data_IF_081071186455
#
_entry.id   IF_081071186455
#
_cell.length_a   1.000
_cell.length_b   1.000
_cell.length_c   1.000
_cell.angle_alpha   90.00
_cell.angle_beta   90.00
_cell.angle_gamma   90.00
#
_symmetry.space_group_name_H-M   'P 1'
#
loop_
_entity.id
_entity.type
_entity.pdbx_description
1 polymer ?
#
# COMPACT_ATOMS: atom_id res chain seq x y z
N UNK A 1 -13.59 10.01 -31.41
CA UNK A 1 -14.19 9.81 -30.21
C UNK A 1 -14.04 9.25 -29.17
N UNK A 2 -13.47 9.94 -28.20
CA UNK A 2 -12.59 8.52 -27.62
C UNK A 2 -13.58 8.63 -25.95
N UNK A 3 -13.71 7.77 -25.39
CA UNK A 3 -14.80 7.80 -24.19
C UNK A 3 -13.65 7.65 -22.91
N UNK A 4 -13.28 8.60 -22.29
CA UNK A 4 -12.46 8.60 -21.01
C UNK A 4 -13.33 7.81 -20.37
N UNK A 5 -12.62 6.55 -19.90
CA UNK A 5 -13.63 6.05 -18.74
C UNK A 5 -12.91 6.06 -17.46
N UNK A 6 -13.64 6.75 -16.57
CA UNK A 6 -13.51 7.06 -15.06
C UNK A 6 -13.60 5.55 -14.35
N UNK A 7 -12.48 5.32 -13.90
CA UNK A 7 -12.57 4.44 -12.54
C UNK A 7 -13.46 4.69 -11.35
N UNK A 8 -13.85 3.63 -11.12
CA UNK A 8 -14.84 3.70 -9.82
C UNK A 8 -14.77 3.76 -8.50
N UNK A 9 -13.21 3.92 -8.55
CA UNK A 9 -12.47 3.98 -7.54
C UNK A 9 -12.71 6.05 -6.74
N UNK A 10 -13.92 6.51 -6.88
CA UNK A 10 -14.45 7.75 -6.47
C UNK A 10 -15.65 7.10 -5.14
N UNK A 11 -15.29 6.72 -4.37
CA UNK A 11 -16.28 6.38 -2.84
C UNK A 11 -16.78 7.85 -3.03
N UNK A 12 -18.44 8.10 -3.05
CA UNK A 12 -19.49 9.06 -2.88
C UNK A 12 -18.67 10.24 -1.89
N UNK A 13 -18.57 11.52 -2.57
CA UNK A 13 -17.91 12.71 -2.31
C UNK A 13 -19.21 13.05 -1.28
N UNK A 14 -19.26 12.95 -0.11
CA UNK A 14 -20.40 13.53 -0.04
C UNK A 14 -19.77 14.98 0.74
N UNK A 15 -20.78 16.17 0.23
CA UNK A 15 -20.71 17.54 0.33
C UNK A 15 -21.43 17.56 1.79
N UNK A 16 -20.37 17.93 2.49
CA UNK A 16 -20.86 18.61 4.09
C UNK A 16 -20.37 20.15 3.80
N UNK A 17 -21.39 21.24 4.52
CA UNK A 17 -21.21 22.51 4.49
C UNK A 17 -20.03 23.18 4.84
N UNK A 18 -19.54 23.63 4.27
CA UNK A 18 -17.78 24.46 4.93
C UNK A 18 -18.94 25.33 6.23
N UNK A 19 -18.79 25.27 7.25
CA UNK A 19 -18.72 26.31 8.42
C UNK A 19 -17.39 26.67 9.27
N UNK A 20 -16.62 27.92 8.84
CA UNK A 20 -15.65 28.56 9.69
C UNK A 20 -14.92 28.94 8.97
N UNK A 21 -14.45 30.07 7.75
CA UNK A 21 -13.53 30.93 7.42
C UNK A 21 -13.39 32.02 8.70
N UNK A 22 -12.41 32.13 9.47
CA UNK A 22 -12.53 33.47 10.14
C UNK A 22 -11.50 34.53 8.81
N UNK A 23 -12.24 35.40 8.60
CA UNK A 23 -11.86 36.53 7.83
C UNK A 23 -10.86 36.89 8.66
N UNK A 24 -9.64 37.22 8.11
CA UNK A 24 -8.36 37.67 8.70
C UNK A 24 -8.65 39.11 7.64
N UNK A 25 -8.55 39.99 7.92
CA UNK A 25 -9.11 41.65 7.43
C UNK A 25 -7.53 41.63 6.99
N UNK A 26 -6.70 41.81 5.45
CA UNK A 26 -6.16 42.53 5.20
C UNK A 26 -6.38 44.19 4.76
N UNK A 27 -6.26 44.89 5.62
CA UNK A 27 -6.55 46.54 5.29
C UNK A 27 -6.01 47.18 4.08
N UNK A 28 -6.03 47.67 2.83
CA UNK A 28 -5.56 48.05 1.62
C UNK A 28 -5.34 49.31 2.46
N UNK A 29 -4.10 50.30 2.13
CA UNK A 29 -4.17 51.52 2.26
C UNK A 29 -4.16 52.57 0.97
N UNK A 30 -5.21 52.95 0.88
CA UNK A 30 -5.44 54.12 0.14
C UNK A 30 -4.44 54.96 -0.46
N UNK A 31 -4.15 55.43 -1.65
CA UNK A 31 -3.66 56.68 -2.39
C UNK A 31 -3.46 56.99 -3.85
N UNK A 32 -3.34 58.19 -3.90
CA UNK A 32 -4.31 58.32 -5.20
C UNK A 32 -4.08 58.67 -6.64
N UNK A 33 -4.59 58.50 -7.68
CA UNK A 33 -4.73 58.92 -9.47
C UNK A 33 -3.56 59.15 -9.85
N UNK A 34 -3.90 58.94 -10.96
CA UNK A 34 -3.28 59.88 -12.34
C UNK A 34 -3.63 58.84 -13.59
N UNK A 35 -4.71 59.89 -13.95
CA UNK A 35 -5.42 59.67 -16.00
C UNK A 35 -4.13 59.28 -16.67
N UNK A 36 -4.05 58.48 -17.72
CA UNK A 36 -3.71 58.62 -18.98
C UNK A 36 -4.41 57.37 -19.91
N UNK A 37 -5.27 58.06 -20.95
CA UNK A 37 -5.91 57.23 -22.42
C UNK A 37 -4.87 56.58 -22.95
N UNK A 38 -5.35 55.51 -23.71
CA UNK A 38 -4.79 54.67 -24.86
C UNK A 38 -5.26 53.81 -25.21
N UNK A 39 -5.92 53.46 -26.56
CA UNK A 39 -6.41 52.68 -27.33
C UNK A 39 -5.34 51.66 -27.81
N UNK A 40 -5.13 50.25 -28.03
CA UNK A 40 -4.22 49.22 -28.70
C UNK A 40 -4.78 48.02 -28.82
N UNK A 41 -5.08 47.63 -30.26
CA UNK A 41 -4.68 46.26 -30.91
C UNK A 41 -3.60 45.28 -30.77
N UNK A 42 -3.51 44.41 -30.90
CA UNK A 42 -2.66 43.77 -30.77
C UNK A 42 -2.85 42.29 -29.48
N UNK A 43 -2.78 41.44 -30.14
CA UNK A 43 -2.39 40.04 -30.99
C UNK A 43 -0.74 39.41 -30.37
N UNK A 44 -1.11 38.18 -30.39
CA UNK A 44 0.08 36.92 -30.26
C UNK A 44 0.05 36.55 -28.64
N UNK A 45 0.53 35.35 -28.09
CA UNK A 45 0.88 34.23 -28.90
C UNK A 45 0.75 32.98 -27.47
N UNK A 46 0.51 31.89 -28.28
CA UNK A 46 0.22 30.65 -26.90
C UNK A 46 1.70 30.20 -26.94
N UNK A 47 2.09 30.55 -25.82
CA UNK A 47 3.83 30.00 -25.56
C UNK A 47 3.64 29.21 -24.56
N UNK A 48 4.09 27.53 -24.78
CA UNK A 48 4.49 26.64 -24.23
C UNK A 48 5.13 26.82 -23.21
N UNK A 49 5.45 26.60 -22.07
CA UNK A 49 6.03 26.45 -21.16
C UNK A 49 6.70 25.22 -20.74
N UNK A 50 7.61 24.80 -21.61
CA UNK A 50 8.61 23.34 -21.40
C UNK A 50 9.54 23.56 -20.21
N UNK A 51 9.24 23.17 -18.71
CA UNK A 51 10.05 23.42 -17.64
C UNK A 51 11.91 22.04 -17.82
N UNK A 52 12.80 21.79 -18.02
CA UNK A 52 13.80 21.02 -18.21
C UNK A 52 13.66 20.34 -16.80
N UNK A 53 13.89 19.17 -16.83
CA UNK A 53 14.31 18.14 -15.84
C UNK A 53 15.66 18.61 -15.72
N UNK A 54 16.13 19.14 -14.35
CA UNK A 54 17.73 18.83 -14.02
C UNK A 54 17.45 17.51 -13.81
N UNK A 55 18.78 17.18 -13.94
CA UNK A 55 19.06 15.54 -13.74
C UNK A 55 20.07 16.06 -13.32
N UNK A 56 20.47 15.58 -11.90
CA UNK A 56 21.55 15.86 -11.21
C UNK A 56 22.76 14.76 -11.61
N UNK A 57 23.72 14.76 -12.52
CA UNK A 57 25.05 14.16 -12.47
C UNK A 57 25.48 14.03 -11.49
N UNK A 58 26.17 13.36 -10.83
CA UNK A 58 27.56 13.12 -10.14
C UNK A 58 28.45 13.17 -10.59
N UNK A 59 29.79 13.50 -10.55
CA UNK A 59 30.83 13.68 -11.27
C UNK A 59 31.33 12.88 -11.46
N UNK A 60 31.64 12.05 -12.93
CA UNK A 60 32.76 11.06 -12.95
C UNK A 60 34.49 12.25 -13.58
N UNK A 61 35.05 11.82 -12.82
CA UNK A 61 36.75 12.45 -13.05
C UNK A 61 37.54 11.39 -13.17
N UNK A 62 38.30 11.63 -14.64
CA UNK A 62 39.37 11.21 -15.36
C UNK A 62 39.59 10.10 -15.96
N UNK A 63 39.73 9.61 -17.02
CA UNK A 63 40.92 8.90 -18.10
C UNK A 63 41.61 8.81 -17.51
N UNK A 64 42.48 7.66 -17.37
CA UNK A 64 43.63 7.46 -17.89
C UNK A 64 43.88 5.90 -18.57
N UNK A 65 44.26 5.81 -19.57
CA UNK A 65 44.64 4.91 -20.98
C UNK A 65 45.54 3.93 -20.21
N UNK A 66 45.16 2.84 -20.25
CA UNK A 66 46.33 1.45 -20.01
C UNK A 66 45.67 0.62 -20.34
N UNK A 67 45.98 -0.23 -21.27
CA UNK A 67 46.02 -1.87 -21.71
C UNK A 67 45.01 -2.55 -21.46
N UNK A 68 44.53 -3.42 -22.75
CA UNK A 68 43.80 -4.39 -22.74
C UNK A 68 44.28 -5.74 -22.49
N UNK A 69 43.82 -6.53 -20.85
CA UNK A 69 43.76 -7.20 -20.59
C UNK A 69 42.82 -7.42 -19.95
N UNK A 70 42.12 -9.26 -20.05
CA UNK A 70 40.92 -9.92 -19.28
C UNK A 70 39.58 -8.85 -19.06
N UNK A 71 38.52 -8.43 -19.47
CA UNK A 71 37.21 -7.85 -19.07
C UNK A 71 37.05 -9.31 -17.85
N UNK A 72 37.40 -9.26 -16.31
CA UNK A 72 36.63 -9.61 -15.13
C UNK A 72 35.35 -8.93 -15.25
N UNK A 73 33.99 -9.29 -15.89
CA UNK A 73 32.65 -9.38 -15.72
C UNK A 73 32.95 -8.94 -14.31
N UNK A 74 32.97 -8.04 -13.88
CA UNK A 74 32.62 -7.78 -12.36
C UNK A 74 30.99 -7.68 -11.97
N UNK A 75 30.41 -8.56 -11.74
CA UNK A 75 29.11 -8.45 -11.74
C UNK A 75 29.01 -7.83 -10.83
N UNK A 76 28.68 -6.60 -10.87
CA UNK A 76 27.95 -5.81 -9.72
C UNK A 76 26.79 -6.47 -8.35
N UNK A 77 26.82 -6.75 -7.24
CA UNK A 77 26.36 -7.50 -6.86
C UNK A 77 25.29 -6.61 -5.97
N UNK A 78 24.38 -6.20 -6.65
CA UNK A 78 23.61 -5.24 -5.61
C UNK A 78 22.15 -6.27 -4.89
N UNK A 79 23.29 -6.79 -3.74
CA UNK A 79 22.14 -7.17 -2.17
C UNK A 79 21.31 -6.24 -1.34
N UNK A 80 21.02 -4.57 -2.27
CA UNK A 80 20.46 -3.76 -1.38
C UNK A 80 20.60 -2.81 -2.52
N UNK A 81 19.14 -1.87 -2.69
CA UNK A 81 18.65 -0.73 -3.46
C UNK A 81 18.32 -0.05 -2.50
N UNK A 82 17.88 1.72 -3.04
CA UNK A 82 17.34 2.37 -2.46
C UNK A 82 16.49 3.57 -3.66
N UNK A 83 14.97 3.17 -3.24
CA UNK A 83 14.60 4.02 -4.18
C UNK A 83 13.55 5.30 -3.46
N UNK A 84 13.00 6.56 -4.06
CA UNK A 84 12.79 7.20 -3.70
C UNK A 84 11.54 7.75 -4.34
N UNK A 85 9.94 8.25 -3.55
CA UNK A 85 8.83 8.26 -4.45
C UNK A 85 8.28 9.31 -3.91
N UNK A 86 7.54 10.39 -4.10
CA UNK A 86 6.70 11.41 -3.97
C UNK A 86 5.62 10.72 -3.62
N UNK A 87 4.74 11.37 -2.39
CA UNK A 87 3.32 10.98 -2.13
C UNK A 87 2.77 11.97 -2.61
N UNK A 88 1.43 11.34 -3.55
CA UNK A 88 0.63 12.58 -4.53
C UNK A 88 -0.89 11.90 -4.13
N UNK A 89 -1.75 13.00 -4.22
CA UNK A 89 -2.75 12.63 -3.68
C UNK A 89 -4.06 11.54 -3.59
N UNK A 90 -3.58 10.94 -5.01
CA UNK A 90 -4.36 9.56 -5.25
C UNK A 90 -3.90 8.28 -4.29
N UNK A 91 -2.90 8.47 -3.79
CA UNK A 91 -1.99 8.10 -2.66
C UNK A 91 -2.55 8.15 -1.21
N UNK A 92 -3.30 8.77 -0.93
CA UNK A 92 -3.78 9.61 -0.03
C UNK A 92 -5.29 9.50 0.51
N UNK A 93 -5.81 9.31 2.05
CA UNK A 93 -7.27 9.12 2.37
C UNK A 93 -7.38 10.75 1.97
N UNK A 94 -8.64 11.06 2.79
CA UNK A 94 -9.42 12.77 3.02
C UNK A 94 -8.26 13.53 4.09
N UNK A 95 -7.92 12.61 4.82
CA UNK A 95 -6.94 13.60 5.96
C UNK A 95 -5.37 13.48 5.22
N UNK A 96 -5.55 13.20 3.79
CA UNK A 96 -3.93 13.24 3.42
C UNK A 96 -3.02 12.35 3.71
N UNK A 97 -3.65 11.56 4.60
CA UNK A 97 -2.56 10.18 5.08
C UNK A 97 -2.87 9.15 3.85
N UNK A 98 -1.68 8.46 3.88
CA UNK A 98 -1.11 7.41 2.83
C UNK A 98 -1.71 6.13 2.87
N UNK A 99 -2.90 5.49 1.98
CA UNK A 99 -3.85 4.10 2.36
C UNK A 99 -2.57 3.29 2.61
N UNK A 100 -2.67 2.38 3.58
CA UNK A 100 -1.65 1.17 4.03
C UNK A 100 -1.62 0.13 2.96
N UNK A 101 -2.40 -0.04 1.76
CA UNK A 101 -2.07 -0.72 0.68
C UNK A 101 -1.35 0.08 0.26
N UNK A 102 -0.47 1.01 -0.24
CA UNK A 102 -0.17 1.85 -1.19
C UNK A 102 1.67 2.00 -0.44
N UNK A 103 1.67 1.57 0.65
CA UNK A 103 3.27 1.09 1.22
C UNK A 103 3.15 -0.01 0.76
N UNK A 104 2.82 -0.98 0.64
CA UNK A 104 3.35 -2.33 -0.14
C UNK A 104 3.61 -1.81 -1.73
N UNK A 105 2.81 -0.80 -2.17
CA UNK A 105 2.78 -0.80 -3.80
C UNK A 105 4.33 0.01 -3.84
N UNK A 106 4.82 1.18 -2.90
CA UNK A 106 5.80 1.92 -2.95
C UNK A 106 6.94 0.74 -3.03
N UNK A 107 7.32 -0.52 -2.21
CA UNK A 107 7.96 -1.49 -1.88
C UNK A 107 8.14 -2.19 -2.76
N UNK A 108 6.84 -2.78 -4.01
CA UNK A 108 6.97 -3.39 -5.31
C UNK A 108 7.38 -2.46 -6.40
N UNK A 109 7.49 -1.25 -6.26
CA UNK A 109 8.12 -0.46 -7.14
C UNK A 109 9.03 -0.04 -7.09
N UNK A 110 9.99 0.11 -5.82
CA UNK A 110 11.15 0.26 -5.72
C UNK A 110 12.15 -0.87 -6.12
N UNK A 111 11.62 -2.18 -5.75
CA UNK A 111 12.38 -3.17 -6.61
C UNK A 111 11.96 -3.67 -7.83
N UNK A 112 10.94 -3.60 -8.17
CA UNK A 112 10.85 -2.99 -9.79
C UNK A 112 11.90 -2.10 -10.48
N UNK A 113 12.05 -0.75 -9.87
CA UNK A 113 12.98 -0.23 -10.47
C UNK A 113 14.39 -0.45 -9.93
N UNK A 114 14.73 -0.95 -9.25
CA UNK A 114 15.79 -1.36 -8.70
C UNK A 114 16.68 -2.72 -9.87
N UNK A 115 15.99 -3.10 -10.21
CA UNK A 115 16.35 -3.83 -11.18
C UNK A 115 16.03 -4.32 -12.68
N UNK A 116 15.04 -3.19 -12.81
CA UNK A 116 14.69 -2.77 -14.41
C UNK A 116 13.74 -4.09 -14.96
N UNK A 117 12.96 -4.73 -13.86
CA UNK A 117 12.14 -5.45 -14.16
C UNK A 117 10.82 -5.84 -13.93
N UNK A 118 9.96 -4.75 -14.84
CA UNK A 118 8.54 -4.78 -14.42
C UNK A 118 7.49 -6.39 -14.05
N UNK A 119 6.54 -6.07 -13.12
CA UNK A 119 5.80 -6.95 -13.15
C UNK A 119 6.17 -8.38 -11.67
N UNK A 120 7.15 -7.34 -10.86
CA UNK A 120 7.25 -8.36 -9.75
C UNK A 120 6.08 -8.56 -9.26
N UNK A 121 5.99 -9.79 -8.77
CA UNK A 121 5.12 -10.17 -7.87
C UNK A 121 4.97 -10.16 -6.38
N UNK A 122 4.60 -10.39 -5.87
CA UNK A 122 4.32 -10.18 -4.42
C UNK A 122 3.62 -11.32 -4.11
N UNK A 123 4.19 -12.71 -3.63
CA UNK A 123 3.64 -13.95 -2.69
C UNK A 123 2.70 -13.70 -1.78
N UNK A 124 3.52 -12.98 -0.65
CA UNK A 124 3.53 -13.17 1.08
C UNK A 124 3.99 -11.69 1.39
N UNK A 125 3.42 -11.67 2.50
CA UNK A 125 3.99 -10.40 3.26
C UNK A 125 3.63 -11.03 4.75
N UNK A 126 4.90 -11.20 4.70
CA UNK A 126 4.70 -12.58 6.46
C UNK A 126 4.81 -11.38 7.76
N UNK A 127 5.11 -10.25 7.65
CA UNK A 127 5.13 -9.26 8.53
C UNK A 127 5.21 -7.97 7.73
N UNK A 128 4.59 -6.97 8.11
CA UNK A 128 4.12 -5.38 7.57
C UNK A 128 3.69 -4.63 9.58
N UNK A 129 4.91 -4.17 9.62
CA UNK A 129 4.63 -2.84 11.02
C UNK A 129 4.36 -1.51 10.89
N UNK A 130 2.94 -0.76 10.41
CA UNK A 130 3.34 0.61 10.75
C UNK A 130 3.65 1.34 12.05
N UNK A 131 4.51 1.93 11.72
CA UNK A 131 5.12 2.93 12.68
C UNK A 131 4.95 4.44 12.84
N UNK A 132 4.31 5.13 11.56
CA UNK A 132 4.01 6.49 11.37
C UNK A 132 3.52 6.71 10.06
N UNK A 133 2.23 7.54 10.24
CA UNK A 133 1.47 7.74 8.60
C UNK A 133 3.00 8.78 7.74
N UNK A 134 2.98 8.28 6.80
CA UNK A 134 3.38 9.36 5.46
C UNK A 134 2.19 10.57 5.04
N UNK A 135 2.22 10.96 5.06
CA UNK A 135 1.36 12.23 4.18
C UNK A 135 1.52 12.82 3.00
N UNK A 136 0.40 13.39 2.16
CA UNK A 136 0.56 14.10 0.96
C UNK A 136 1.82 15.07 0.95
N UNK A 137 2.29 15.19 -0.25
CA UNK A 137 4.31 15.53 -0.18
C UNK A 137 4.99 14.91 0.43
N UNK A 138 5.32 14.60 1.39
CA UNK A 138 6.02 13.36 1.94
C UNK A 138 6.94 12.94 0.41
N UNK A 139 8.06 12.94 0.72
CA UNK A 139 9.50 12.00 -0.02
C UNK A 139 9.26 10.42 0.54
N UNK A 140 9.00 9.64 -0.02
CA UNK A 140 9.16 8.08 1.11
C UNK A 140 10.55 7.78 0.42
N UNK A 141 11.73 7.54 0.77
CA UNK A 141 12.84 7.06 0.92
C UNK A 141 12.27 5.17 1.03
N UNK A 142 12.66 4.25 0.35
CA UNK A 142 11.92 2.70 0.05
C UNK A 142 13.78 1.78 0.23
N UNK A 143 14.22 1.76 1.39
CA UNK A 143 15.51 1.02 1.19
C UNK A 143 15.21 -0.66 1.25
N UNK A 144 15.44 -1.73 -0.05
CA UNK A 144 15.29 -3.01 0.35
C UNK A 144 16.40 -3.57 0.63
N UNK A 145 16.06 -4.85 1.40
CA UNK A 145 17.79 -5.58 1.33
C UNK A 145 17.38 -7.11 1.20
N UNK A 146 18.36 -7.73 0.52
CA UNK A 146 17.68 -9.27 0.17
C UNK A 146 18.12 -9.85 1.03
N UNK A 147 17.55 -10.77 1.42
CA UNK A 147 17.30 -11.67 2.68
C UNK A 147 17.72 -13.37 2.12
N UNK A 148 17.04 -13.79 1.95
CA UNK A 148 17.52 -15.24 0.74
C UNK A 148 16.95 -15.15 -0.68
N UNK A 149 17.08 -16.16 -1.35
CA UNK A 149 17.11 -16.24 -2.86
C UNK A 149 16.64 -18.06 -2.58
N UNK A 150 16.00 -18.57 -3.29
CA UNK A 150 15.67 -19.88 -3.41
C UNK A 150 16.87 -20.23 -5.34
N UNK A 151 17.33 -21.07 -4.85
CA UNK A 151 18.20 -21.47 -5.59
C UNK A 151 17.62 -22.53 -6.59
N UNK A 152 16.08 -22.31 -7.45
CA UNK A 152 15.70 -23.36 -8.04
C UNK A 152 15.98 -23.45 -9.02
N UNK A 153 17.00 -24.38 -9.46
CA UNK A 153 17.19 -24.64 -10.55
C UNK A 153 16.33 -25.11 -11.96
N UNK A 154 15.06 -24.86 -11.10
CA UNK A 154 14.06 -25.03 -12.25
C UNK A 154 12.95 -24.34 -12.95
N UNK A 155 13.42 -22.35 -12.65
CA UNK A 155 13.33 -21.87 -13.64
C UNK A 155 11.61 -20.89 -13.04
N UNK A 156 11.82 -20.45 -11.51
CA UNK A 156 10.64 -20.30 -11.07
C UNK A 156 11.13 -18.71 -9.42
N UNK A 157 12.66 -18.60 -9.35
CA UNK A 157 13.23 -18.14 -8.08
C UNK A 157 12.54 -17.35 -7.97
N UNK A 158 11.97 -17.51 -6.38
CA UNK A 158 11.51 -16.45 -5.19
C UNK A 158 12.73 -15.95 -4.34
N UNK A 159 12.49 -14.65 -4.05
CA UNK A 159 13.22 -14.01 -2.99
C UNK A 159 12.65 -13.15 -2.13
N UNK A 160 13.12 -13.61 -0.47
CA UNK A 160 12.84 -12.83 0.23
C UNK A 160 13.00 -11.67 0.01
N UNK A 161 12.50 -10.54 0.70
CA UNK A 161 13.30 -9.09 1.01
C UNK A 161 12.95 -8.25 2.26
N UNK A 162 13.67 -7.41 3.09
CA UNK A 162 12.95 -6.65 3.88
C UNK A 162 13.22 -5.15 3.23
N UNK A 163 12.62 -4.56 3.71
CA UNK A 163 12.20 -3.05 3.55
C UNK A 163 11.68 -2.31 4.53
N UNK A 164 12.44 -1.03 4.32
CA UNK A 164 12.47 -0.47 5.50
C UNK A 164 11.82 0.81 4.16
N UNK A 165 10.67 1.81 4.63
CA UNK A 165 9.96 2.91 4.47
C UNK A 165 10.22 4.14 5.26
N UNK A 166 11.01 5.20 5.09
CA UNK A 166 11.16 6.16 5.92
C UNK A 166 10.73 7.28 4.98
N UNK A 167 10.95 8.39 5.74
CA UNK A 167 11.04 9.76 4.86
C UNK A 167 12.49 10.12 4.28
N UNK A 168 12.53 10.42 3.07
CA UNK A 168 13.84 10.58 2.56
C UNK A 168 14.89 11.63 3.12
N UNK A 169 14.11 13.04 3.77
CA UNK A 169 14.82 13.71 4.49
C UNK A 169 15.07 13.24 6.08
N UNK A 170 14.25 12.34 6.80
CA UNK A 170 14.42 12.24 7.67
C UNK A 170 14.93 10.59 7.98
N UNK A 171 15.45 10.23 7.82
CA UNK A 171 15.65 8.68 8.37
C UNK A 171 15.17 7.71 9.31
N UNK A 172 15.43 8.66 10.56
CA UNK A 172 14.74 8.25 11.55
C UNK A 172 12.73 8.04 12.23
N UNK A 173 12.13 8.56 11.10
CA UNK A 173 11.20 8.93 10.52
C UNK A 173 10.39 7.82 9.63
N UNK A 174 10.76 6.18 10.09
CA UNK A 174 10.63 5.41 9.04
C UNK A 174 8.66 5.64 9.71
N UNK A 175 7.88 5.39 8.45
CA UNK A 175 6.73 4.76 8.23
C UNK A 175 6.69 2.82 8.25
N UNK A 176 6.98 2.32 7.66
CA UNK A 176 6.71 0.85 7.69
C UNK A 176 8.07 0.00 7.14
N UNK A 177 7.84 -1.16 8.57
CA UNK A 177 9.27 -2.32 7.90
C UNK A 177 8.38 -3.53 7.50
N UNK A 178 8.82 -3.83 6.39
CA UNK A 178 7.67 -5.13 6.26
C UNK A 178 8.97 -6.39 5.64
N UNK A 179 8.76 -6.99 5.59
CA UNK A 179 9.21 -8.81 4.61
C UNK A 179 8.33 -9.12 3.92
N UNK A 180 8.86 -9.46 2.07
CA UNK A 180 8.31 -9.97 1.70
C UNK A 180 8.73 -11.02 0.79
N UNK A 181 8.46 -11.92 0.13
CA UNK A 181 8.56 -12.94 -0.55
C UNK A 181 7.84 -12.59 -1.99
N UNK A 182 8.85 -12.62 -3.10
CA UNK A 182 8.76 -11.93 -4.83
C UNK A 182 9.21 -13.10 -5.45
N UNK A 183 8.59 -13.07 -6.24
CA UNK A 183 9.18 -13.73 -8.12
C UNK A 183 8.89 -12.56 -9.06
N UNK A 184 9.89 -13.03 -10.21
CA UNK A 184 9.95 -12.54 -11.91
C UNK A 184 8.78 -13.06 -12.47
N UNK A 185 8.03 -12.20 -13.53
CA UNK A 185 7.43 -12.74 -14.95
C UNK A 185 8.06 -14.01 -15.57
N UNK A 186 7.63 -14.37 -15.84
CA UNK A 186 8.34 -15.95 -16.69
C UNK A 186 9.19 -16.67 -16.13
N UNK A 187 8.75 -16.65 -14.92
CA UNK A 187 9.89 -18.08 -14.23
C UNK A 187 11.66 -17.47 -14.29
N UNK A 188 11.71 -15.81 -14.64
CA UNK A 188 13.16 -15.39 -15.27
C UNK A 188 13.64 -15.94 -13.75
N UNK A 189 15.29 -16.63 -14.21
CA UNK A 189 15.91 -16.21 -13.14
C UNK A 189 16.79 -14.43 -12.91
N UNK A 190 16.45 -14.86 -11.30
CA UNK A 190 16.78 -12.92 -10.56
C UNK A 190 17.45 -12.38 -11.79
N UNK A 191 16.84 -11.20 -12.14
CA UNK A 191 17.81 -10.13 -13.09
C UNK A 191 19.35 -9.95 -12.62
N UNK A 192 19.94 -9.95 -14.15
CA UNK A 192 21.37 -10.32 -13.49
C UNK A 192 21.97 -9.39 -13.05
N UNK A 193 22.59 -9.65 -11.89
CA UNK A 193 23.26 -8.56 -10.70
C UNK A 193 22.77 -9.04 -9.28
N UNK A 194 22.36 -9.64 -8.86
CA UNK A 194 22.07 -10.30 -7.47
C UNK A 194 22.81 -11.23 -7.59
N UNK A 195 23.79 -10.80 -6.59
CA UNK A 195 24.39 -12.44 -5.60
C UNK A 195 23.93 -12.67 -4.50
N UNK A 196 23.24 -13.49 -4.82
CA UNK A 196 23.26 -14.44 -3.62
C UNK A 196 24.49 -14.55 -2.34
N UNK A 197 24.52 -13.80 -1.50
CA UNK A 197 25.13 -14.12 -0.08
C UNK A 197 24.36 -15.36 0.52
N UNK A 198 25.29 -16.37 0.58
CA UNK A 198 24.65 -17.74 1.06
C UNK A 198 25.04 -17.03 2.56
N UNK A 199 24.24 -16.34 2.93
CA UNK A 199 24.00 -16.64 4.39
C UNK A 199 24.18 -17.77 5.47
N UNK A 200 25.04 -18.00 6.17
CA UNK A 200 24.99 -19.16 7.05
C UNK A 200 23.50 -19.75 7.26
N UNK A 201 23.13 -21.01 7.04
CA UNK A 201 21.91 -21.24 7.49
C UNK A 201 21.93 -21.59 8.96
N UNK A 202 21.60 -20.21 9.51
CA UNK A 202 20.18 -20.08 11.09
C UNK A 202 19.36 -20.72 10.31
N UNK A 203 18.57 -22.08 11.50
CA UNK A 203 17.22 -22.61 11.62
C UNK A 203 16.37 -21.99 11.05
N UNK A 204 16.29 -21.22 10.20
CA UNK A 204 15.00 -20.90 9.34
C UNK A 204 14.14 -22.23 9.05
N UNK A 205 12.60 -22.05 9.17
CA UNK A 205 11.53 -23.51 8.87
C UNK A 205 12.08 -23.54 7.46
N UNK A 206 12.45 -24.63 7.32
CA UNK A 206 12.04 -25.56 6.12
C UNK A 206 10.85 -25.65 5.65
N UNK A 207 11.49 -24.40 4.45
CA UNK A 207 10.51 -24.43 2.92
C UNK A 207 9.28 -25.84 2.65
N UNK A 208 8.48 -26.01 3.47
CA UNK A 208 7.79 -27.00 2.62
C UNK A 208 6.93 -26.49 1.74
N UNK A 209 6.90 -26.90 0.47
CA UNK A 209 6.04 -26.77 -0.74
C UNK A 209 4.65 -25.65 -0.55
N UNK A 210 4.71 -24.34 -1.01
CA UNK A 210 4.22 -23.32 -1.06
C UNK A 210 2.15 -23.79 -0.81
N UNK A 211 2.34 -25.13 -1.99
CA UNK A 211 1.25 -26.05 -1.71
C UNK A 211 0.48 -26.36 -0.39
N UNK A 212 1.30 -26.60 0.49
CA UNK A 212 1.12 -26.64 2.17
C UNK A 212 0.41 -25.72 2.41
N UNK A 213 -1.13 -25.55 1.91
CA UNK A 213 -2.78 -25.33 2.57
C UNK A 213 -2.27 -24.38 3.05
N UNK A 214 -2.74 -23.04 2.44
CA UNK A 214 -3.35 -21.91 3.10
C UNK A 214 -3.97 -21.72 4.23
N UNK A 215 -3.97 -22.35 5.26
CA UNK A 215 -4.50 -22.71 6.25
C UNK A 215 -5.66 -21.85 6.69
N UNK A 216 -7.40 -22.61 6.55
CA UNK A 216 -8.28 -21.53 6.88
C UNK A 216 -7.91 -21.24 8.38
N UNK A 217 -8.66 -19.99 7.98
CA UNK A 217 -8.96 -19.25 9.53
C UNK A 217 -9.23 -19.85 10.56
N UNK A 218 -8.45 -19.67 11.49
CA UNK A 218 -8.46 -20.62 13.21
C UNK A 218 -10.14 -20.67 13.02
N UNK A 219 -10.41 -22.46 13.65
CA UNK A 219 -11.66 -22.78 13.69
C UNK A 219 -12.88 -21.74 14.84
N UNK A 220 -12.02 -21.09 15.39
CA UNK A 220 -12.84 -20.27 16.62
C UNK A 220 -13.44 -19.24 16.27
N UNK A 221 -13.58 -18.78 14.91
CA UNK A 221 -14.54 -17.62 14.27
C UNK A 221 -15.53 -17.68 14.42
N UNK A 222 -17.03 -16.70 14.59
CA UNK A 222 -18.17 -16.68 14.85
C UNK A 222 -18.44 -17.15 13.37
N UNK A 223 -19.56 -18.16 13.71
CA UNK A 223 -19.90 -19.03 12.82
C UNK A 223 -21.80 -18.11 12.27
N UNK A 224 -22.15 -17.55 11.24
CA UNK A 224 -20.92 -18.13 10.47
C UNK A 224 -20.26 -16.10 9.77
N UNK A 225 -19.28 -16.40 9.55
CA UNK A 225 -18.21 -14.96 9.20
C UNK A 225 -19.04 -13.71 8.45
N UNK A 226 -18.59 -12.30 8.84
CA UNK A 226 -18.96 -11.69 8.15
C UNK A 226 -18.25 -11.66 6.70
N UNK A 227 -19.61 -11.76 5.59
CA UNK A 227 -18.92 -11.81 4.41
C UNK A 227 -19.60 -10.38 3.38
N UNK A 228 -18.86 -10.27 2.56
CA UNK A 228 -18.95 -9.54 1.04
C UNK A 228 -18.45 -9.72 -0.16
N UNK A 229 -19.48 -9.67 -0.69
CA UNK A 229 -18.70 -10.17 -2.44
C UNK A 229 -18.56 -9.30 -3.01
N UNK A 230 -16.93 -9.17 -3.68
CA UNK A 230 -16.50 -8.21 -4.44
C UNK A 230 -16.19 -9.20 -5.84
N UNK A 231 -16.27 -8.04 -7.20
CA UNK A 231 -16.22 -8.36 -8.53
C UNK A 231 -14.70 -8.15 -8.36
N UNK A 232 -13.72 -8.71 -9.19
CA UNK A 232 -12.57 -8.59 -9.85
C UNK A 232 -12.35 -7.86 -11.04
N UNK A 233 -11.59 -6.29 -10.81
CA UNK A 233 -11.42 -5.88 -12.01
C UNK A 233 -10.18 -6.15 -12.71
N UNK A 234 -10.53 -5.54 -13.89
CA UNK A 234 -8.71 -5.70 -14.74
C UNK A 234 -8.12 -4.98 -13.92
N UNK A 235 -8.20 -3.35 -13.62
CA UNK A 235 -7.20 -3.38 -12.96
C UNK A 235 -6.95 -3.36 -11.48
N UNK A 236 -7.45 -4.38 -11.28
CA UNK A 236 -7.58 -5.41 -9.90
C UNK A 236 -5.92 -6.52 -10.01
N UNK A 237 -6.20 -6.84 -11.50
CA UNK A 237 -4.71 -7.79 -11.69
C UNK A 237 -3.46 -7.36 -12.34
N UNK A 238 -2.49 -7.97 -11.96
CA UNK A 238 -1.44 -7.51 -12.34
C UNK A 238 -1.02 -8.10 -13.95
N UNK A 239 0.14 -7.57 -14.72
CA UNK A 239 0.13 -7.67 -16.26
C UNK A 239 0.19 -9.16 -16.29
N UNK A 240 0.32 -10.29 -15.33
CA UNK A 240 0.44 -11.58 -15.29
C UNK A 240 -0.74 -11.91 -14.99
N UNK A 241 -2.19 -10.92 -15.02
CA UNK A 241 -3.52 -11.71 -14.54
C UNK A 241 -3.61 -11.79 -13.51
N UNK A 242 -2.41 -11.65 -12.26
CA UNK A 242 -2.57 -12.02 -10.98
C UNK A 242 -3.51 -11.51 -10.18
N UNK A 243 -3.96 -11.53 -9.13
CA UNK A 243 -4.49 -10.15 -8.83
C UNK A 243 -3.38 -9.43 -7.46
N UNK A 244 -3.31 -8.46 -7.59
CA UNK A 244 -2.23 -7.90 -6.81
C UNK A 244 -2.74 -7.77 -5.69
N UNK A 245 -1.79 -7.42 -4.44
CA UNK A 245 -1.89 -7.67 -3.02
C UNK A 245 -2.23 -6.36 -2.70
N UNK A 246 -2.60 -5.22 -3.31
CA UNK A 246 -3.27 -4.12 -3.04
C UNK A 246 -4.54 -4.07 -3.43
N UNK A 247 -5.23 -4.80 -4.45
CA UNK A 247 -6.56 -5.19 -5.15
C UNK A 247 -7.35 -6.09 -3.01
N UNK A 248 -6.18 -6.84 -2.96
CA UNK A 248 -6.10 -7.58 -1.74
C UNK A 248 -6.80 -6.89 -0.74
N UNK A 249 -5.78 -6.07 -0.13
CA UNK A 249 -6.05 -4.99 1.17
C UNK A 249 -6.77 -4.12 0.98
N UNK A 250 -7.27 -3.64 -0.35
CA UNK A 250 -8.20 -3.06 -0.85
C UNK A 250 -9.62 -3.63 -0.40
N UNK A 251 -9.48 -4.70 -0.72
CA UNK A 251 -11.16 -5.67 -0.81
C UNK A 251 -11.12 -6.45 0.96
N UNK A 252 -10.05 -5.97 1.96
CA UNK A 252 -9.89 -6.37 2.92
C UNK A 252 -10.36 -5.14 3.05
N UNK A 253 -9.71 -3.36 3.43
CA UNK A 253 -10.47 -2.67 4.61
C UNK A 253 -12.11 -2.21 3.82
N UNK A 254 -12.34 -2.81 2.62
CA UNK A 254 -13.68 -2.24 2.78
C UNK A 254 -14.64 -3.18 3.45
N UNK A 255 -14.40 -4.65 3.74
CA UNK A 255 -15.47 -5.28 4.36
C UNK A 255 -15.17 -5.04 5.59
N UNK A 256 -13.85 -4.43 6.63
CA UNK A 256 -13.32 -3.80 7.86
C UNK A 256 -14.42 -2.59 7.96
N UNK A 257 -14.59 -1.79 6.95
CA UNK A 257 -15.47 -0.58 7.03
C UNK A 257 -16.85 -1.13 6.93
N UNK A 258 -17.34 -1.66 6.02
CA UNK A 258 -18.60 -2.10 6.16
C UNK A 258 -19.17 -2.93 7.06
N UNK A 259 -18.26 -3.58 7.84
CA UNK A 259 -18.61 -4.52 9.01
C UNK A 259 -19.20 -3.43 10.64
N UNK A 260 -18.49 -1.96 10.47
CA UNK A 260 -18.89 -1.38 11.20
C UNK A 260 -20.45 -0.69 11.15
N UNK A 261 -21.01 -0.89 10.12
CA UNK A 261 -22.38 -1.05 9.69
C UNK A 261 -22.96 0.28 10.04
N UNK A 262 -24.25 0.45 10.17
CA UNK A 262 -24.69 1.82 10.22
C UNK A 262 -25.13 1.74 11.36
N UNK A 263 -25.51 3.22 12.20
CA UNK A 263 -26.36 3.87 13.00
C UNK A 263 -27.71 3.93 13.40
N UNK A 264 -28.26 3.78 14.21
CA UNK A 264 -29.74 4.13 14.47
C UNK A 264 -30.15 5.10 13.51
N UNK A 265 -29.29 5.91 13.48
CA UNK A 265 -29.52 7.42 12.10
C UNK A 265 -29.53 7.42 11.08
N UNK A 266 -28.85 6.16 10.59
CA UNK A 266 -28.49 5.61 9.49
C UNK A 266 -26.87 6.21 9.09
N UNK A 267 -25.95 6.88 10.22
CA UNK A 267 -24.85 7.25 10.25
C UNK A 267 -23.89 6.07 9.54
N UNK A 268 -22.77 6.52 9.13
CA UNK A 268 -21.39 4.97 8.86
C UNK A 268 -20.79 5.18 10.06
N UNK A 269 -20.56 3.74 10.88
CA UNK A 269 -19.64 3.65 11.79
C UNK A 269 -18.45 4.39 12.15
N UNK A 270 -17.62 4.71 10.69
CA UNK A 270 -16.48 5.85 10.65
C UNK A 270 -16.90 6.68 10.81
N UNK A 271 -18.21 7.43 10.65
CA UNK A 271 -18.39 8.98 10.76
C UNK A 271 -18.53 8.97 12.70
N UNK A 272 -19.78 8.01 12.80
CA UNK A 272 -19.64 7.99 14.19
C UNK A 272 -18.06 8.04 15.20
N UNK A 273 -17.12 6.75 14.87
CA UNK A 273 -16.20 6.80 15.26
C UNK A 273 -15.09 8.16 15.32
N UNK A 274 -15.50 9.13 14.18
CA UNK A 274 -14.58 10.45 14.34
C UNK A 274 -15.51 11.29 14.91
N UNK A 275 -16.71 11.20 15.37
CA UNK A 275 -17.40 11.93 16.37
C UNK A 275 -17.00 11.71 17.71
N UNK A 276 -16.98 10.47 17.73
CA UNK A 276 -16.64 10.53 19.12
C UNK A 276 -15.10 10.82 19.40
N UNK A 277 -14.56 11.28 18.66
CA UNK A 277 -12.89 11.48 18.61
C UNK A 277 -11.74 10.29 18.77
N UNK A 278 -12.63 9.01 17.74
CA UNK A 278 -11.59 8.11 17.55
C UNK A 278 -11.11 7.60 16.69
N UNK A 279 -10.13 7.08 16.27
CA UNK A 279 -9.51 6.80 15.25
C UNK A 279 -9.29 5.13 15.09
N UNK A 280 -9.37 4.47 13.95
CA UNK A 280 -9.19 3.40 14.01
C UNK A 280 -7.56 2.98 13.26
N UNK A 281 -6.63 2.85 13.29
CA UNK A 281 -5.42 2.27 13.34
C UNK A 281 -4.82 1.17 13.00
N UNK A 282 -4.39 0.72 11.78
CA UNK A 282 -3.72 -0.30 11.30
C UNK A 282 -2.00 -0.19 12.33
N UNK A 283 -1.99 -1.54 12.86
CA UNK A 283 -0.44 -1.64 13.41
C UNK A 283 0.10 -2.12 12.64
N UNK A 284 -0.34 -3.67 12.07
CA UNK A 284 0.66 -4.49 11.61
C UNK A 284 -0.25 -5.53 10.84
N UNK A 285 -0.09 -6.10 9.64
CA UNK A 285 -0.29 -7.29 8.98
C UNK A 285 0.73 -8.33 9.38
N UNK A 286 0.25 -9.37 9.27
CA UNK A 286 0.98 -10.73 9.38
C UNK A 286 0.55 -12.02 8.83
N UNK A 287 1.45 -12.68 8.45
CA UNK A 287 0.27 -13.77 7.48
C UNK A 287 -0.49 -13.75 6.22
N UNK A 288 0.03 -12.65 5.23
CA UNK A 288 -0.65 -11.89 4.47
C UNK A 288 -0.05 -12.86 3.36
N UNK A 289 -1.10 -13.86 2.53
CA UNK A 289 -0.36 -14.87 1.78
C UNK A 289 -1.66 -14.55 0.24
N UNK A 290 -0.95 -14.41 -1.06
CA UNK A 290 -1.88 -14.54 -1.92
C UNK A 290 -1.90 -15.47 -2.79
N UNK A 291 -2.53 -16.73 -3.20
CA UNK A 291 -2.63 -17.22 -4.60
C UNK A 291 -3.75 -16.79 -5.00
N UNK A 292 -3.39 -16.16 -6.13
CA UNK A 292 -4.63 -16.05 -7.44
C UNK A 292 -4.07 -16.48 -8.37
N UNK A 293 -3.90 -17.34 -8.69
CA UNK A 293 -3.49 -18.36 -9.95
C UNK A 293 -4.80 -18.57 -10.40
N UNK A 294 -5.42 -18.12 -11.71
CA UNK A 294 -6.65 -18.48 -12.79
C UNK A 294 -7.56 -17.73 -12.18
N UNK A 295 -7.36 -16.41 -11.83
CA UNK A 295 -8.74 -15.40 -11.48
C UNK A 295 -8.51 -15.08 -12.75
N UNK A 296 -9.97 -14.78 -13.09
CA UNK A 296 -10.04 -13.64 -14.56
C UNK A 296 -10.97 -12.60 -14.41
N UNK A 297 -10.56 -11.13 -14.87
CA UNK A 297 -12.07 -10.26 -14.58
C UNK A 297 -13.04 -10.32 -14.82
N UNK A 298 -13.87 -10.27 -13.74
CA UNK A 298 -15.75 -10.01 -13.69
C UNK A 298 -15.27 -11.65 -12.57
N UNK A 299 -14.97 -12.19 -12.42
CA UNK A 299 -15.38 -13.12 -11.30
C UNK A 299 -15.50 -12.83 -10.10
N UNK A 300 -16.20 -13.38 -9.37
CA UNK A 300 -17.13 -12.59 -8.05
C UNK A 300 -15.97 -13.49 -6.56
N UNK A 301 -15.63 -12.77 -5.39
CA UNK A 301 -14.95 -13.00 -4.66
C UNK A 301 -15.73 -13.29 -3.96
N UNK A 302 -15.50 -14.07 -2.22
CA UNK A 302 -16.19 -14.04 -0.74
C UNK A 302 -14.89 -13.23 -0.13
N UNK A 303 -14.88 -12.02 0.38
CA UNK A 303 -14.42 -11.87 1.52
C UNK A 303 -14.95 -12.04 2.98
N UNK A 304 -14.29 -12.61 3.52
CA UNK A 304 -14.71 -13.24 4.73
C UNK A 304 -13.86 -12.29 6.20
N UNK A 305 -14.50 -11.99 6.99
CA UNK A 305 -14.17 -11.31 8.24
C UNK A 305 -14.14 -12.02 9.09
N UNK A 306 -13.04 -12.71 10.21
CA UNK A 306 -13.22 -12.78 11.59
C UNK A 306 -12.52 -12.20 12.98
N UNK A 307 -12.57 -11.45 13.96
CA UNK A 307 -12.39 -10.82 14.46
C UNK A 307 -11.77 -11.17 16.15
N UNK A 308 -11.19 -11.18 16.42
CA UNK A 308 -10.63 -11.30 18.23
C UNK A 308 -10.21 -10.17 19.06
N UNK A 309 -10.75 -9.75 20.40
CA UNK A 309 -10.08 -8.59 20.97
C UNK A 309 -9.28 -9.31 21.79
N UNK A 310 -8.62 -8.84 22.11
CA UNK A 310 -7.19 -9.05 23.06
C UNK A 310 -6.33 -8.18 23.82
N UNK A 311 -5.31 -7.96 25.11
CA UNK A 311 -5.31 -6.87 26.09
C UNK A 311 -6.47 -6.24 26.88
N UNK A 312 -7.08 -6.48 27.29
CA UNK A 312 -8.63 -6.08 28.10
C UNK A 312 -9.10 -4.78 26.85
N UNK A 313 -9.30 -5.77 25.40
CA UNK A 313 -10.16 -4.63 24.57
C UNK A 313 -9.72 -3.89 23.68
N UNK A 314 -8.06 -3.41 23.91
CA UNK A 314 -6.98 -2.57 23.24
C UNK A 314 -6.81 -3.15 21.95
N UNK A 315 -6.56 -4.68 21.82
CA UNK A 315 -6.00 -4.66 20.15
C UNK A 315 -6.93 -5.70 19.81
N UNK A 316 -7.21 -5.24 18.19
CA UNK A 316 -8.27 -6.25 17.47
C UNK A 316 -7.60 -6.72 16.09
N UNK A 317 -7.68 -8.09 16.74
CA UNK A 317 -7.19 -9.00 15.76
C UNK A 317 -7.86 -9.57 14.89
N UNK A 318 -8.02 -8.59 13.43
CA UNK A 318 -9.01 -9.16 12.27
C UNK A 318 -8.40 -10.13 11.38
N UNK A 319 -8.89 -11.79 11.38
CA UNK A 319 -8.33 -12.02 10.29
C UNK A 319 -9.46 -12.22 9.05
N UNK A 320 -8.90 -11.95 8.12
CA UNK A 320 -9.16 -11.77 6.82
C UNK A 320 -8.70 -12.67 5.83
N UNK A 321 -9.52 -13.30 4.85
CA UNK A 321 -9.72 -13.91 3.69
C UNK A 321 -10.40 -14.10 2.67
N UNK A 322 -10.51 -14.22 1.42
CA UNK A 322 -10.60 -14.04 -0.16
C UNK A 322 -10.79 -15.73 -0.62
N UNK A 323 -12.10 -15.78 -1.32
CA UNK A 323 -12.93 -16.78 -1.63
C UNK A 323 -13.26 -17.38 -2.91
N UNK A 324 -13.02 -17.77 -3.90
CA UNK A 324 -13.19 -18.05 -4.85
C UNK A 324 -15.03 -19.13 -4.32
N UNK A 325 -15.85 -18.58 -5.09
CA UNK A 325 -16.96 -19.46 -4.81
C UNK A 325 -17.11 -21.25 -4.91
N UNK A 326 -15.97 -21.60 -5.70
CA UNK A 326 -15.83 -23.17 -5.70
C UNK A 326 -14.82 -23.70 -3.96
N UNK A 327 -15.00 -22.50 -2.95
CA UNK A 327 -13.85 -22.93 -1.84
C UNK A 327 -12.53 -23.09 -2.14
N UNK A 328 -12.40 -22.15 -3.08
CA UNK A 328 -10.89 -22.10 -2.81
C UNK A 328 -10.13 -21.00 -2.08
N UNK A 329 -9.32 -21.31 -1.66
CA UNK A 329 -8.35 -20.13 -1.27
C UNK A 329 -7.74 -19.48 -1.46
N UNK A 330 -7.86 -18.13 -1.50
CA UNK A 330 -7.40 -16.80 -2.86
C UNK A 330 -6.03 -16.00 -2.22
N UNK A 331 -6.60 -15.72 -0.65
CA UNK A 331 -5.69 -14.73 0.00
C UNK A 331 -6.33 -14.38 1.61
N UNK A 332 -5.62 -14.71 2.20
CA UNK A 332 -5.79 -13.97 3.39
C UNK A 332 -4.47 -13.73 4.72
N UNK A 333 -4.66 -12.98 5.66
CA UNK A 333 -4.28 -12.13 6.09
C UNK A 333 -4.62 -11.40 7.90
N UNK A 334 -3.81 -11.90 8.92
CA UNK A 334 -4.11 -10.92 10.26
C UNK A 334 -3.63 -9.47 10.06
N UNK A 335 -4.61 -8.87 10.35
CA UNK A 335 -3.92 -7.30 10.91
C UNK A 335 -4.97 -7.08 12.30
N UNK A 336 -3.90 -6.66 12.97
CA UNK A 336 -3.79 -5.80 14.49
C UNK A 336 -4.05 -4.32 13.75
N UNK A 337 -5.16 -4.13 14.82
CA UNK A 337 -5.78 -2.38 14.88
C UNK A 337 -5.73 -2.35 15.93
N UNK A 338 -5.82 -0.83 16.10
CA UNK A 338 -6.10 -0.39 17.98
C UNK A 338 -7.25 1.07 17.71
N UNK A 339 -7.72 1.32 18.98
CA UNK A 339 -8.68 2.66 18.96
C UNK A 339 -7.63 3.42 19.08
N UNK A 340 -7.43 4.36 19.06
CA UNK A 340 -6.62 5.70 19.13
C UNK A 340 -7.34 6.74 19.50
N UNK A 341 -7.31 7.83 20.46
CA UNK A 341 -7.81 8.90 20.93
C UNK A 341 -7.31 9.65 19.54
N UNK A 342 -8.18 10.95 19.32
CA UNK A 342 -7.73 12.12 18.46
C UNK A 342 -7.24 12.83 18.93
N UNK A 343 -7.44 12.98 20.21
CA UNK A 343 -7.06 14.06 21.16
C UNK A 343 -5.61 13.60 21.39
N UNK A 344 -5.73 13.24 22.21
CA UNK A 344 -4.94 12.73 23.11
C UNK A 344 -3.28 11.86 22.52
N UNK A 345 -3.70 11.08 21.60
CA UNK A 345 -3.22 10.19 20.32
C UNK A 345 -2.70 8.99 21.18
N UNK A 346 -3.41 8.70 22.37
CA UNK A 346 -3.00 7.50 23.02
C UNK A 346 -4.19 6.60 22.54
N UNK A 347 -3.42 5.06 22.79
CA UNK A 347 -4.14 4.07 22.50
C UNK A 347 -5.77 3.63 24.08
N UNK A 348 -6.43 3.78 23.56
CA UNK A 348 -7.90 3.23 24.06
C UNK A 348 -8.71 1.73 23.89
N UNK A 349 -9.32 1.40 24.62
CA UNK A 349 -10.24 -0.15 24.71
C UNK A 349 -10.84 0.26 23.31
N UNK A 350 -11.38 -0.70 22.47
CA UNK A 350 -12.01 -0.19 21.56
C UNK A 350 -13.64 0.20 21.97
N UNK A 351 -13.87 0.87 21.35
CA UNK A 351 -15.71 1.34 21.93
C UNK A 351 -16.71 0.33 21.84
N UNK A 352 -17.48 -0.05 23.08
CA UNK A 352 -18.50 -1.41 23.19
C UNK A 352 -19.52 -1.41 21.42
N UNK A 353 -19.92 -0.67 21.54
CA UNK A 353 -20.61 -0.68 20.15
C UNK A 353 -19.78 -1.20 18.57
N UNK A 354 -18.39 -1.03 18.52
CA UNK A 354 -17.47 -1.30 17.65
C UNK A 354 -16.99 -3.07 17.45
N UNK A 355 -17.05 -3.41 19.83
CA UNK A 355 -17.00 -4.79 19.61
C UNK A 355 -18.10 -5.86 19.25
N UNK A 356 -19.38 -5.20 19.28
CA UNK A 356 -20.36 -5.35 19.22
C UNK A 356 -20.97 -5.92 17.77
N UNK A 357 -20.52 -4.17 16.86
CA UNK A 357 -20.42 -4.47 15.40
C UNK A 357 -19.69 -5.84 14.89
N UNK A 358 -18.55 -5.70 15.33
CA UNK A 358 -17.92 -6.67 14.41
C UNK A 358 -17.37 -8.26 15.31
N UNK A 359 -17.90 -8.32 16.36
CA UNK A 359 -18.02 -9.58 17.00
C UNK A 359 -19.42 -10.32 16.45
N UNK A 360 -20.80 -9.83 16.37
CA UNK A 360 -21.59 -10.59 16.20
C UNK A 360 -21.34 -11.02 15.06
N UNK A 361 -22.26 -12.09 14.38
CA UNK A 361 -22.36 -12.51 13.04
C UNK A 361 -23.65 -11.29 12.76
N UNK A 362 -23.58 -10.98 11.52
CA UNK A 362 -24.32 -10.00 11.00
C UNK A 362 -24.86 -10.36 9.72
N UNK A 363 -26.21 -11.02 9.24
CA UNK A 363 -26.60 -11.02 8.12
C UNK A 363 -26.05 -10.70 6.89
N UNK A 364 -25.34 -11.18 5.94
CA UNK A 364 -24.58 -11.16 4.76
C UNK A 364 -25.14 -9.49 4.62
N UNK A 365 -23.48 -8.59 4.30
CA UNK A 365 -23.63 -7.24 4.57
C UNK A 365 -23.52 -7.24 2.76
#
# INVERSE_FOLDING_TARGET
MRLLCWSPYLMVCYLLPAHGFVRQRFRTRTGPEGHRTGYGRGGTSTATSTRPTTIIACAASSTTAVDSSAVEDKHMSCSSFRHCSTVYIEMTDMYRIVYHANYVTYAQRAIEHAFGAPGVRVHSLPIVKYRAAATLGDEIAVQGTLVSCDDSSSGGGRSRWRFELAAASDPSRVFVTAEATVSWPGGAAMPPGVAVIKLPRSAEPTMSDDTELLQPLPEAFTDPPKALKVVVWSDDLDVGGNLSIRAVLNYFERIRTLSLGRGQDGELGLMRLHREGVSVVVTSISDLRVNSDGLVAGETLDVRLGAKLSRGNRVMTMYESLWKENGTLVAHAEIALFCMDNETRKFRPVPEWVQVAIMLPSAVL
#
